data_IF_787849559691
#
_entry.id   IF_787849559691
#
_cell.length_a   1.000
_cell.length_b   1.000
_cell.length_c   1.000
_cell.angle_alpha   90.00
_cell.angle_beta   90.00
_cell.angle_gamma   90.00
#
_symmetry.space_group_name_H-M   'P 1'
#
loop_
_entity.id
_entity.type
_entity.pdbx_description
1 polymer ?
#
# COMPACT_ATOMS: atom_id res chain seq x y z
N UNK A 1 -43.61 15.42 -49.97
CA UNK A 1 -42.66 16.21 -49.77
C UNK A 1 -41.73 16.39 -48.61
N UNK A 2 -40.76 16.74 -48.88
CA UNK A 2 -39.79 16.34 -47.51
C UNK A 2 -39.94 17.78 -46.68
N UNK A 3 -39.83 17.11 -45.57
CA UNK A 3 -40.27 17.92 -44.16
C UNK A 3 -39.47 19.13 -43.96
N UNK A 4 -39.68 20.20 -43.51
CA UNK A 4 -39.03 21.40 -43.25
C UNK A 4 -37.70 20.85 -42.17
N UNK A 5 -36.49 21.78 -42.45
CA UNK A 5 -35.91 21.43 -41.08
C UNK A 5 -36.35 21.42 -40.20
N UNK A 6 -35.92 21.19 -39.04
CA UNK A 6 -36.15 21.07 -37.79
C UNK A 6 -35.79 22.30 -36.94
N UNK A 7 -35.10 22.99 -37.48
CA UNK A 7 -34.57 24.75 -37.08
C UNK A 7 -35.76 26.04 -37.52
N UNK A 8 -36.74 26.26 -36.67
CA UNK A 8 -37.90 27.42 -36.72
C UNK A 8 -37.12 28.05 -38.06
N UNK A 9 -36.06 28.63 -37.78
CA UNK A 9 -35.38 30.31 -38.80
C UNK A 9 -34.86 29.50 -39.88
N UNK A 10 -34.84 27.95 -40.34
CA UNK A 10 -34.32 27.66 -41.60
C UNK A 10 -35.53 26.95 -42.41
N UNK A 11 -35.11 27.75 -43.88
CA UNK A 11 -36.13 27.99 -44.68
C UNK A 11 -36.12 26.74 -45.54
N UNK A 12 -34.85 25.92 -45.53
CA UNK A 12 -34.19 24.83 -45.88
C UNK A 12 -35.60 23.82 -46.19
N UNK A 13 -35.64 22.59 -47.15
CA UNK A 13 -35.80 21.15 -46.58
C UNK A 13 -34.82 20.01 -46.25
N UNK A 14 -35.41 19.58 -45.16
CA UNK A 14 -34.58 18.79 -44.28
C UNK A 14 -34.41 17.33 -45.46
N UNK A 15 -33.11 16.82 -45.46
CA UNK A 15 -32.24 15.57 -46.38
C UNK A 15 -32.23 14.56 -45.51
N UNK A 16 -31.60 14.60 -44.42
CA UNK A 16 -31.77 13.54 -43.54
C UNK A 16 -32.30 13.71 -42.01
N UNK A 17 -32.45 12.63 -41.15
CA UNK A 17 -33.22 12.54 -39.77
C UNK A 17 -31.96 12.06 -39.09
N UNK A 18 -31.65 13.42 -38.06
CA UNK A 18 -30.55 13.14 -37.11
C UNK A 18 -31.46 11.72 -35.94
N UNK A 19 -30.42 10.40 -35.95
CA UNK A 19 -31.22 9.43 -35.09
C UNK A 19 -31.12 9.66 -33.45
N UNK A 20 -30.03 10.67 -33.53
CA UNK A 20 -29.75 10.87 -31.91
C UNK A 20 -31.01 11.65 -31.40
N UNK A 21 -31.21 12.69 -32.20
CA UNK A 21 -32.18 13.63 -31.63
C UNK A 21 -33.87 13.05 -32.22
N UNK A 22 -33.77 12.75 -33.19
CA UNK A 22 -35.04 12.38 -33.92
C UNK A 22 -35.75 13.77 -34.71
N UNK A 23 -34.60 14.53 -34.95
CA UNK A 23 -35.00 15.76 -36.04
C UNK A 23 -34.69 15.49 -37.21
N UNK A 24 -35.39 16.35 -38.49
CA UNK A 24 -35.19 16.34 -39.58
C UNK A 24 -34.62 17.45 -39.89
N UNK A 25 -33.16 17.39 -40.21
CA UNK A 25 -32.10 18.69 -40.14
C UNK A 25 -31.99 18.59 -42.10
N UNK A 26 -31.59 19.87 -42.71
CA UNK A 26 -30.92 19.96 -43.93
C UNK A 26 -29.16 19.79 -43.61
N UNK A 27 -28.63 19.59 -44.62
CA UNK A 27 -27.23 19.09 -44.95
C UNK A 27 -26.30 20.02 -43.89
N UNK A 28 -26.40 21.59 -43.97
CA UNK A 28 -25.68 22.18 -43.56
C UNK A 28 -25.94 22.51 -41.71
N UNK A 29 -27.30 22.45 -41.56
CA UNK A 29 -27.63 22.04 -39.77
C UNK A 29 -27.15 20.74 -39.32
N UNK A 30 -27.37 19.87 -39.85
CA UNK A 30 -26.74 18.31 -39.90
C UNK A 30 -25.04 18.06 -39.55
N UNK A 31 -24.21 19.19 -40.53
CA UNK A 31 -23.22 19.18 -40.00
C UNK A 31 -22.59 20.02 -39.14
N UNK A 32 -23.06 21.00 -38.67
CA UNK A 32 -23.10 22.10 -37.42
C UNK A 32 -23.35 21.62 -36.68
N UNK A 33 -24.47 20.58 -36.38
CA UNK A 33 -25.15 19.44 -35.33
C UNK A 33 -23.92 18.51 -34.77
N UNK A 34 -23.46 17.59 -35.91
CA UNK A 34 -22.57 16.38 -35.72
C UNK A 34 -21.02 17.41 -35.43
N UNK A 35 -20.80 18.72 -35.91
CA UNK A 35 -19.35 19.33 -35.27
C UNK A 35 -19.56 19.69 -33.80
N UNK A 36 -20.96 19.93 -33.63
CA UNK A 36 -21.04 20.16 -32.19
C UNK A 36 -20.91 19.20 -31.45
N UNK A 37 -21.48 18.15 -31.65
CA UNK A 37 -21.65 16.34 -30.89
C UNK A 37 -19.82 16.42 -31.12
N UNK A 38 -19.28 16.38 -31.91
CA UNK A 38 -17.91 16.16 -31.88
C UNK A 38 -17.48 16.81 -31.23
N UNK A 39 -17.26 18.49 -31.20
CA UNK A 39 -16.57 19.09 -30.06
C UNK A 39 -16.97 18.67 -28.33
N UNK A 40 -18.12 18.19 -27.93
CA UNK A 40 -18.63 17.62 -26.94
C UNK A 40 -17.54 16.47 -26.52
N UNK A 41 -17.76 15.56 -27.60
CA UNK A 41 -17.41 14.11 -27.26
C UNK A 41 -15.74 13.84 -27.49
N UNK A 42 -15.31 14.56 -28.10
CA UNK A 42 -13.84 14.27 -28.51
C UNK A 42 -13.12 14.83 -27.28
N UNK A 43 -13.07 16.27 -26.54
CA UNK A 43 -12.52 16.28 -25.31
C UNK A 43 -12.74 15.37 -24.35
N UNK A 44 -14.04 14.31 -23.95
CA UNK A 44 -14.60 13.68 -23.17
C UNK A 44 -13.23 12.37 -23.85
N UNK A 45 -13.56 11.82 -25.11
CA UNK A 45 -12.47 10.67 -25.21
C UNK A 45 -11.19 10.99 -25.13
N UNK A 46 -10.94 12.17 -25.13
CA UNK A 46 -9.01 12.44 -24.95
C UNK A 46 -8.68 12.36 -23.44
N UNK A 47 -9.99 12.45 -22.35
CA UNK A 47 -9.71 12.49 -21.05
C UNK A 47 -9.83 11.35 -20.18
N UNK A 48 -10.92 10.48 -21.03
CA UNK A 48 -10.96 9.09 -21.02
C UNK A 48 -9.91 8.19 -21.15
N UNK A 49 -9.31 8.98 -22.10
CA UNK A 49 -7.37 7.87 -22.56
C UNK A 49 -6.65 8.27 -21.88
N UNK A 50 -6.48 9.56 -21.39
CA UNK A 50 -5.48 10.13 -20.65
C UNK A 50 -5.71 9.50 -19.22
N UNK A 51 -6.89 9.56 -18.59
CA UNK A 51 -6.89 8.70 -17.77
C UNK A 51 -6.35 7.25 -17.84
N UNK A 52 -6.94 6.36 -18.65
CA UNK A 52 -6.50 4.92 -19.30
C UNK A 52 -4.92 5.11 -19.08
N UNK A 53 -4.32 5.81 -19.87
CA UNK A 53 -2.69 5.86 -20.16
C UNK A 53 -2.25 6.11 -18.59
N UNK A 54 -3.02 7.25 -17.83
CA UNK A 54 -2.29 7.20 -16.43
C UNK A 54 -2.67 6.10 -15.44
N UNK A 55 -3.74 5.11 -15.75
CA UNK A 55 -3.80 4.01 -14.43
C UNK A 55 -2.96 2.83 -15.10
N UNK A 56 -2.56 3.03 -16.34
CA UNK A 56 -2.09 1.79 -17.22
C UNK A 56 -0.43 2.28 -16.79
N UNK A 57 0.01 3.67 -16.77
CA UNK A 57 1.46 3.94 -16.37
C UNK A 57 1.87 3.64 -14.66
N UNK A 58 0.44 3.56 -13.99
CA UNK A 58 0.72 3.05 -12.42
C UNK A 58 1.03 1.40 -12.21
N UNK A 59 2.34 1.36 -12.17
CA UNK A 59 2.98 -0.09 -11.84
C UNK A 59 2.47 0.03 -10.15
N UNK A 60 1.51 -0.57 -9.76
CA UNK A 60 0.77 -0.98 -8.74
C UNK A 60 1.27 -2.19 -8.18
N UNK A 61 1.97 -3.22 -8.84
CA UNK A 61 2.76 -4.25 -8.31
C UNK A 61 4.21 -3.98 -7.67
N UNK A 62 4.66 -2.94 -8.66
CA UNK A 62 6.05 -2.28 -7.70
C UNK A 62 5.78 -1.63 -6.91
N UNK A 63 4.91 -0.99 -6.15
CA UNK A 63 4.91 0.11 -5.36
C UNK A 63 4.17 -1.03 -4.01
N UNK A 64 3.12 -1.87 -4.53
CA UNK A 64 3.20 -3.16 -3.31
C UNK A 64 4.44 -3.91 -2.77
N UNK A 65 5.04 -4.24 -4.39
CA UNK A 65 6.40 -5.27 -3.64
C UNK A 65 7.08 -4.02 -2.91
N UNK A 66 7.38 -2.68 -3.15
CA UNK A 66 8.40 -1.76 -2.18
C UNK A 66 8.05 -1.68 -1.19
N UNK A 67 6.34 -2.14 -0.92
CA UNK A 67 5.72 -1.96 0.46
C UNK A 67 6.26 -3.52 1.70
N UNK A 68 5.79 -4.75 0.02
CA UNK A 68 6.20 -5.78 0.71
C UNK A 68 7.33 -5.97 1.97
N UNK A 69 8.66 -5.62 1.14
CA UNK A 69 9.93 -5.68 1.03
C UNK A 69 10.56 -4.37 2.33
N UNK A 70 9.75 -3.47 2.69
CA UNK A 70 10.38 -2.72 3.86
C UNK A 70 9.13 -3.49 5.11
N UNK A 71 8.32 -4.03 5.16
CA UNK A 71 7.90 -4.90 6.10
C UNK A 71 8.32 -5.88 6.42
N UNK A 72 9.05 -6.85 5.19
CA UNK A 72 10.10 -8.18 5.85
C UNK A 72 11.16 -7.18 6.13
N UNK A 73 11.72 -6.36 5.62
CA UNK A 73 12.57 -5.86 6.24
C UNK A 73 12.31 -5.78 8.24
N UNK A 74 11.30 -4.75 8.44
CA UNK A 74 10.99 -4.72 9.69
C UNK A 74 11.09 -5.75 10.57
N UNK A 75 9.92 -6.36 10.17
CA UNK A 75 10.07 -7.83 10.99
C UNK A 75 11.37 -8.57 10.94
N UNK A 76 12.11 -8.55 9.92
CA UNK A 76 13.78 -8.81 10.31
C UNK A 76 14.33 -8.24 11.02
N UNK A 77 14.29 -7.12 11.38
CA UNK A 77 15.03 -6.34 12.65
C UNK A 77 14.67 -6.59 13.67
N UNK A 78 12.88 -6.35 13.52
CA UNK A 78 12.53 -7.02 15.13
C UNK A 78 13.30 -8.22 15.70
N UNK A 79 12.99 -9.61 15.21
CA UNK A 79 13.60 -10.39 15.35
C UNK A 79 14.83 -10.84 15.55
N UNK A 80 15.80 -10.00 14.97
CA UNK A 80 17.10 -9.71 15.71
C UNK A 80 17.05 -9.09 17.05
N UNK A 81 15.93 -7.89 17.41
CA UNK A 81 16.44 -7.20 18.37
C UNK A 81 15.84 -8.37 19.49
N UNK A 82 15.05 -8.74 19.51
CA UNK A 82 13.94 -10.01 20.52
C UNK A 82 15.19 -11.02 20.75
N UNK A 83 15.70 -11.65 19.94
CA UNK A 83 16.99 -12.67 19.76
C UNK A 83 18.11 -12.43 20.67
N UNK A 84 18.19 -11.36 20.23
CA UNK A 84 19.97 -10.45 20.86
C UNK A 84 19.42 -9.89 21.76
N UNK A 85 18.16 -9.26 22.64
CA UNK A 85 17.84 -9.32 24.10
C UNK A 85 17.32 -10.28 24.99
N UNK A 86 16.88 -11.87 24.44
CA UNK A 86 16.97 -12.87 25.13
C UNK A 86 17.89 -13.40 25.21
N UNK A 87 19.06 -13.19 24.17
CA UNK A 87 20.37 -14.05 25.04
C UNK A 87 20.92 -13.09 26.18
N UNK A 88 20.85 -11.75 26.03
CA UNK A 88 21.48 -10.90 26.90
C UNK A 88 20.36 -11.01 28.25
N UNK A 89 19.45 -11.82 28.44
CA UNK A 89 18.92 -12.25 29.85
C UNK A 89 18.96 -13.44 29.93
N UNK A 90 19.64 -14.42 29.20
CA UNK A 90 19.65 -15.55 29.53
C UNK A 90 21.49 -15.44 30.30
N UNK A 91 22.12 -14.55 30.32
CA UNK A 91 23.44 -14.62 30.43
C UNK A 91 23.27 -13.75 31.59
N UNK A 92 22.76 -12.84 31.90
CA UNK A 92 22.18 -12.37 33.10
C UNK A 92 21.89 -13.37 34.10
N UNK A 93 21.40 -13.91 33.86
CA UNK A 93 20.49 -15.07 34.61
C UNK A 93 21.05 -16.13 35.23
N UNK A 94 22.52 -16.42 33.95
CA UNK A 94 23.51 -17.54 34.27
C UNK A 94 24.14 -17.25 35.21
N UNK A 95 24.86 -15.53 34.82
CA UNK A 95 25.90 -15.11 35.98
C UNK A 95 25.44 -14.87 37.15
N UNK A 96 23.83 -14.42 37.73
CA UNK A 96 23.43 -14.37 38.73
C UNK A 96 23.27 -15.41 39.47
N UNK A 97 22.98 -16.96 38.46
CA UNK A 97 23.01 -18.54 39.62
C UNK A 97 24.09 -18.39 39.70
N UNK A 98 25.29 -18.23 38.95
CA UNK A 98 26.43 -18.58 39.18
C UNK A 98 27.34 -17.97 40.66
N UNK A 99 26.90 -16.82 40.76
CA UNK A 99 27.25 -15.75 41.72
C UNK A 99 26.64 -16.13 42.93
N UNK A 100 25.50 -16.50 42.57
CA UNK A 100 24.54 -17.16 44.40
C UNK A 100 25.30 -18.58 44.57
N UNK A 101 25.41 -19.40 43.40
CA UNK A 101 26.27 -20.90 44.34
C UNK A 101 27.75 -20.74 44.39
N UNK A 102 28.18 -19.45 44.15
CA UNK A 102 29.68 -19.32 44.30
C UNK A 102 29.32 -18.49 45.86
N UNK A 103 28.65 -17.61 46.09
CA UNK A 103 28.99 -17.25 47.37
C UNK A 103 27.84 -18.51 48.55
N UNK A 104 26.87 -19.30 48.44
CA UNK A 104 26.95 -20.14 48.94
C UNK A 104 27.92 -21.27 49.21
N UNK A 105 28.49 -22.02 48.30
CA UNK A 105 29.86 -22.49 48.33
C UNK A 105 31.16 -21.96 49.11
N UNK A 106 31.44 -20.55 48.96
CA UNK A 106 32.18 -19.95 49.95
C UNK A 106 31.64 -20.00 51.85
N UNK A 107 30.76 -20.19 51.70
CA UNK A 107 29.86 -20.36 53.18
C UNK A 107 30.03 -21.24 53.96
N UNK A 108 29.89 -22.43 52.65
CA UNK A 108 30.07 -23.72 53.01
C UNK A 108 31.44 -23.97 53.47
N UNK A 109 32.38 -23.79 52.76
CA UNK A 109 33.59 -23.83 53.00
C UNK A 109 34.53 -23.16 54.24
N UNK A 110 33.93 -22.00 54.77
CA UNK A 110 33.52 -21.29 56.01
C UNK A 110 33.51 -22.05 57.39
N UNK A 111 32.02 -22.49 57.07
CA UNK A 111 31.95 -23.27 58.03
C UNK A 111 32.51 -24.67 58.79
N UNK A 112 33.03 -25.47 57.45
CA UNK A 112 33.32 -26.67 57.35
C UNK A 112 35.12 -25.98 57.78
N UNK A 113 35.51 -25.49 57.70
CA UNK A 113 37.15 -24.68 58.23
C UNK A 113 36.65 -24.43 59.75
N UNK A 114 35.61 -23.86 60.14
CA UNK A 114 35.48 -23.62 61.61
C UNK A 114 35.04 -24.99 62.19
N UNK A 115 34.33 -25.63 62.08
CA UNK A 115 34.17 -27.14 62.23
C UNK A 115 35.36 -28.26 62.74
N UNK A 116 36.34 -27.63 61.48
CA UNK A 116 37.55 -28.58 61.75
C UNK A 116 38.04 -27.99 63.06
N UNK A 117 38.57 -26.97 63.25
CA UNK A 117 38.97 -26.10 64.47
C UNK A 117 38.86 -26.76 65.39
N UNK A 118 37.59 -26.74 65.61
CA UNK A 118 36.83 -27.26 66.87
C UNK A 118 36.87 -28.42 67.23
N UNK A 119 36.99 -29.23 66.33
CA UNK A 119 37.19 -30.86 66.25
C UNK A 119 39.03 -30.98 66.68
N UNK A 120 40.09 -30.11 66.63
CA UNK A 120 40.95 -29.73 66.31
C UNK A 120 41.28 -29.55 68.27
N UNK A 121 40.57 -28.63 68.46
CA UNK A 121 40.49 -28.19 69.54
C UNK A 121 39.94 -29.06 70.58
N UNK A 122 39.78 -30.35 70.61
CA UNK A 122 39.15 -31.31 71.57
C UNK A 122 40.20 -32.17 71.38
#
# INVERSE_FOLDING_TARGET
MPPPCAIETCKRKSRALCHCCNKNLCPDHLKEHDDLINSQVNPLLDEIDNLDNQLSALNIDEVIGKCRQKLDKWRHDCHIVIDRFHEEKCQELQQCCVKQVGQKRKKIHQLKLKTNKIVQEQ
#
